data_IF_879559510097
#
_entry.id   IF_879559510097
#
_cell.length_a   1.000
_cell.length_b   1.000
_cell.length_c   1.000
_cell.angle_alpha   90.00
_cell.angle_beta   90.00
_cell.angle_gamma   90.00
#
_symmetry.space_group_name_H-M   'P 1'
#
loop_
_entity.id
_entity.type
_entity.pdbx_description
1 polymer ?
#
# COMPACT_ATOMS: atom_id res chain seq x y z
N UNK A 1 -22.83 -9.61 -8.21
CA UNK A 1 -23.61 -9.49 -7.31
C UNK A 1 -23.36 -8.36 -6.03
N UNK A 2 -24.01 -7.79 -5.35
CA UNK A 2 -24.44 -6.97 -4.60
C UNK A 2 -23.83 -7.35 -3.48
N UNK A 3 -22.38 -6.71 -2.61
CA UNK A 3 -22.06 -7.47 -1.20
C UNK A 3 -22.93 -6.67 -0.14
N UNK A 4 -23.78 -5.82 -0.17
CA UNK A 4 -24.65 -5.33 0.60
C UNK A 4 -26.24 -6.00 0.74
N UNK A 5 -26.33 -6.53 -0.34
CA UNK A 5 -27.40 -7.47 -0.69
C UNK A 5 -27.13 -9.00 -0.03
N UNK A 6 -26.33 -9.19 -0.24
CA UNK A 6 -25.48 -10.35 0.07
C UNK A 6 -25.39 -10.72 1.71
N UNK A 7 -25.01 -9.26 2.62
CA UNK A 7 -24.98 -9.32 3.72
C UNK A 7 -26.33 -9.15 4.49
N UNK A 8 -27.10 -8.45 3.93
CA UNK A 8 -28.47 -8.28 4.31
C UNK A 8 -29.24 -9.01 4.30
N UNK A 9 -29.39 -10.50 3.28
CA UNK A 9 -30.00 -11.64 3.30
C UNK A 9 -29.34 -12.73 3.90
N UNK A 10 -27.81 -12.66 4.32
CA UNK A 10 -27.39 -13.39 5.67
C UNK A 10 -27.91 -12.89 6.98
N UNK A 11 -27.85 -11.78 7.24
CA UNK A 11 -28.60 -11.47 8.57
C UNK A 11 -30.05 -11.66 8.46
N UNK A 12 -31.06 -11.42 7.49
CA UNK A 12 -32.46 -11.53 7.39
C UNK A 12 -32.74 -12.91 7.92
N UNK A 13 -31.70 -14.18 7.47
CA UNK A 13 -31.57 -15.34 7.13
C UNK A 13 -31.42 -16.41 8.82
N UNK A 14 -30.20 -14.95 9.39
CA UNK A 14 -29.84 -15.65 10.78
C UNK A 14 -30.39 -14.93 11.96
N UNK A 15 -30.41 -13.83 11.53
CA UNK A 15 -30.74 -12.58 12.85
C UNK A 15 -32.13 -11.88 13.15
N UNK A 16 -32.85 -12.19 12.11
CA UNK A 16 -33.83 -11.83 11.88
C UNK A 16 -34.18 -10.28 11.18
N UNK A 17 -32.76 -9.71 11.51
CA UNK A 17 -32.67 -8.11 10.78
C UNK A 17 -33.29 -8.25 9.29
N UNK A 18 -33.78 -7.08 8.90
CA UNK A 18 -34.25 -5.83 9.52
C UNK A 18 -35.43 -5.70 10.25
N UNK A 19 -36.62 -6.88 10.38
CA UNK A 19 -37.39 -7.02 10.93
C UNK A 19 -37.57 -6.78 12.30
N UNK A 20 -36.98 -7.34 13.10
CA UNK A 20 -36.40 -7.01 14.49
C UNK A 20 -34.90 -6.35 14.36
N UNK A 21 -34.58 -5.63 15.62
CA UNK A 21 -33.41 -5.11 16.21
C UNK A 21 -32.30 -6.28 16.29
N UNK A 22 -31.11 -5.97 15.82
CA UNK A 22 -30.35 -6.88 16.20
C UNK A 22 -30.14 -7.17 18.14
N UNK A 23 -29.44 -8.44 18.49
CA UNK A 23 -29.64 -8.43 19.96
C UNK A 23 -28.03 -7.47 20.19
N UNK A 24 -28.42 -6.71 21.29
CA UNK A 24 -27.46 -5.58 21.81
C UNK A 24 -26.07 -6.60 21.96
N UNK A 25 -25.69 -7.70 21.89
CA UNK A 25 -24.54 -8.31 21.97
C UNK A 25 -23.78 -8.33 20.74
N UNK A 26 -24.93 -8.77 19.53
CA UNK A 26 -24.67 -8.81 18.09
C UNK A 26 -24.42 -7.45 17.68
N UNK A 27 -25.09 -6.86 17.81
CA UNK A 27 -24.55 -5.20 17.69
C UNK A 27 -23.17 -4.84 17.89
N UNK A 28 -22.88 -4.64 19.39
CA UNK A 28 -21.89 -4.79 19.88
C UNK A 28 -20.24 -5.47 18.59
N UNK A 29 -20.71 -6.70 18.46
CA UNK A 29 -19.71 -7.24 17.73
C UNK A 29 -19.48 -6.76 16.39
N UNK A 30 -20.87 -6.20 15.57
CA UNK A 30 -20.49 -5.63 14.23
C UNK A 30 -20.10 -4.19 14.50
N UNK A 31 -19.88 -3.80 15.64
CA UNK A 31 -19.57 -2.47 15.68
C UNK A 31 -18.30 -2.69 15.80
N UNK A 32 -17.83 -3.29 16.63
CA UNK A 32 -16.29 -3.88 17.02
C UNK A 32 -15.70 -4.02 15.56
N UNK A 33 -16.20 -5.14 15.23
CA UNK A 33 -15.30 -5.49 13.47
C UNK A 33 -15.44 -3.98 12.62
N UNK A 34 -16.55 -3.25 12.62
CA UNK A 34 -16.31 -2.05 11.84
C UNK A 34 -14.99 -1.14 12.36
N UNK A 35 -14.72 -1.26 13.43
CA UNK A 35 -13.83 -0.46 13.93
C UNK A 35 -12.73 -1.28 13.32
N UNK A 36 -12.23 -2.42 14.04
CA UNK A 36 -11.16 -2.95 13.25
C UNK A 36 -10.53 -3.00 11.95
N UNK A 37 -11.91 -3.40 11.15
CA UNK A 37 -11.55 -3.22 9.56
C UNK A 37 -11.30 -1.36 9.23
N UNK A 38 -11.47 -0.84 10.20
CA UNK A 38 -11.33 0.82 9.86
C UNK A 38 -9.46 0.86 10.43
N UNK A 39 -9.14 0.01 11.02
CA UNK A 39 -8.24 0.47 11.83
C UNK A 39 -6.96 0.00 11.27
N UNK A 40 -7.23 -1.41 10.68
CA UNK A 40 -6.46 -2.08 9.31
C UNK A 40 -6.19 -1.24 8.08
N UNK A 41 -7.44 -1.27 7.95
CA UNK A 41 -7.47 -0.10 6.50
C UNK A 41 -6.19 1.26 6.57
N UNK A 42 -6.44 2.18 7.82
CA UNK A 42 -5.22 2.73 8.01
C UNK A 42 -3.95 2.37 8.16
N UNK A 43 -4.00 1.38 9.11
CA UNK A 43 -2.60 0.55 9.30
C UNK A 43 -1.94 0.15 7.59
N UNK A 44 -2.81 -0.11 7.09
CA UNK A 44 -2.43 -0.52 5.32
C UNK A 44 -2.45 0.93 4.29
N UNK A 45 -3.10 1.86 5.10
CA UNK A 45 -2.75 3.27 4.27
C UNK A 45 -1.28 3.97 5.09
N UNK A 46 -1.23 3.89 6.04
CA UNK A 46 0.23 4.47 6.49
C UNK A 46 1.51 3.58 6.27
N UNK A 47 1.26 2.12 5.88
CA UNK A 47 2.48 1.81 5.51
C UNK A 47 2.63 1.59 4.10
N UNK A 48 2.12 2.21 3.24
CA UNK A 48 2.12 2.28 1.49
C UNK A 48 3.68 3.81 1.67
N UNK A 49 3.96 4.05 2.39
CA UNK A 49 4.90 5.64 2.52
C UNK A 49 6.17 4.63 3.28
N UNK A 50 5.83 3.64 3.79
CA UNK A 50 7.19 3.51 3.94
C UNK A 50 8.38 2.71 3.07
N UNK A 51 8.40 2.12 2.06
CA UNK A 51 9.37 1.95 1.00
C UNK A 51 9.35 3.05 0.62
N UNK A 52 10.54 3.29 0.37
CA UNK A 52 11.20 4.61 -0.18
C UNK A 52 11.57 4.39 -1.40
N UNK A 53 10.42 3.92 -2.69
CA UNK A 53 10.76 3.09 -4.07
C UNK A 53 11.77 3.78 -4.84
N UNK A 54 12.62 5.08 -4.61
CA UNK A 54 13.38 5.84 -5.35
C UNK A 54 13.77 6.89 -4.15
N UNK A 55 15.57 6.41 -4.59
CA UNK A 55 16.20 7.49 -3.68
C UNK A 55 17.04 8.65 -4.66
N UNK A 56 16.58 9.78 -4.69
CA UNK A 56 17.51 10.31 -5.95
C UNK A 56 18.33 10.71 -5.09
N UNK A 57 19.11 11.11 -4.35
CA UNK A 57 20.31 10.92 -3.81
C UNK A 57 21.15 9.64 -4.40
N UNK A 58 20.55 8.55 -3.95
CA UNK A 58 21.74 7.32 -4.69
C UNK A 58 21.70 7.58 -6.25
N UNK A 59 20.55 7.43 -6.82
CA UNK A 59 20.39 7.74 -8.35
C UNK A 59 21.67 9.14 -9.11
N UNK A 60 21.19 9.85 -8.18
CA UNK A 60 22.41 11.35 -8.87
C UNK A 60 23.72 10.98 -8.43
N UNK A 61 23.98 10.28 -7.28
CA UNK A 61 25.42 10.38 -7.05
C UNK A 61 26.17 8.79 -8.49
N UNK A 62 24.95 8.05 -8.76
CA UNK A 62 25.65 6.64 -9.70
C UNK A 62 25.72 7.10 -11.05
N UNK A 63 24.84 8.31 -11.52
CA UNK A 63 24.89 9.14 -12.97
C UNK A 63 26.44 9.70 -12.83
N UNK A 64 26.62 10.59 -11.51
CA UNK A 64 27.29 11.42 -11.44
C UNK A 64 29.19 10.36 -11.64
N UNK A 65 28.58 9.15 -10.94
CA UNK A 65 29.99 8.17 -10.94
C UNK A 65 30.31 7.46 -12.43
N UNK A 66 29.19 7.09 -13.22
CA UNK A 66 29.14 6.91 -14.31
C UNK A 66 29.56 8.03 -15.43
N UNK A 67 29.19 9.01 -15.38
CA UNK A 67 30.11 10.04 -16.21
C UNK A 67 31.59 10.46 -15.86
N UNK A 68 31.94 10.06 -14.82
CA UNK A 68 33.15 10.49 -14.46
C UNK A 68 34.19 9.35 -14.84
N UNK A 69 33.51 8.31 -15.03
CA UNK A 69 33.98 7.17 -15.23
C UNK A 69 34.33 7.17 -17.25
N UNK A 70 33.20 7.45 -17.79
CA UNK A 70 32.99 8.45 -19.13
C UNK A 70 34.47 9.30 -19.82
N UNK A 71 34.07 9.96 -18.64
CA UNK A 71 35.67 10.52 -19.16
C UNK A 71 37.21 10.01 -19.03
N UNK A 72 36.97 9.02 -18.22
CA UNK A 72 38.53 8.30 -17.80
C UNK A 72 38.92 7.58 -19.37
N UNK A 73 38.22 7.10 -19.68
CA UNK A 73 38.61 6.06 -20.94
C UNK A 73 38.68 7.07 -22.43
N UNK A 74 38.17 8.19 -22.21
CA UNK A 74 38.20 9.44 -23.71
C UNK A 74 39.98 9.80 -23.59
N UNK A 75 40.42 10.38 -21.85
CA UNK A 75 41.99 10.77 -21.74
C UNK A 75 42.78 9.62 -21.96
N UNK A 76 42.33 7.78 -21.87
CA UNK A 76 43.70 7.34 -22.22
C UNK A 76 43.83 6.90 -23.35
N UNK A 77 42.65 7.29 -24.62
CA UNK A 77 42.70 6.69 -25.75
C UNK A 77 43.62 8.11 -26.37
N UNK A 78 43.54 8.83 -26.51
CA UNK A 78 45.08 9.98 -26.76
C UNK A 78 46.34 9.87 -26.55
N UNK A 79 46.66 8.81 -25.79
CA UNK A 79 48.07 8.62 -25.90
C UNK A 79 48.62 7.58 -26.89
N UNK A 80 47.95 7.14 -27.64
CA UNK A 80 48.09 6.12 -28.81
C UNK A 80 48.06 6.71 -30.51
N UNK A 81 47.98 8.42 -30.31
CA UNK A 81 48.04 9.19 -31.57
C UNK A 81 49.56 9.84 -31.56
N UNK A 82 50.90 9.04 -31.26
CA UNK A 82 51.73 9.35 -32.10
C UNK A 82 52.50 8.26 -32.20
#
# INVERSE_FOLDING_TARGET
MNPLQTTVRWLSTNTLFPVSRLDARAEAMVCVSALAAAEEAAAMAATRHLVQSRDGAKDAALRSYNHRRSLVHYVCDNAAKV
#
